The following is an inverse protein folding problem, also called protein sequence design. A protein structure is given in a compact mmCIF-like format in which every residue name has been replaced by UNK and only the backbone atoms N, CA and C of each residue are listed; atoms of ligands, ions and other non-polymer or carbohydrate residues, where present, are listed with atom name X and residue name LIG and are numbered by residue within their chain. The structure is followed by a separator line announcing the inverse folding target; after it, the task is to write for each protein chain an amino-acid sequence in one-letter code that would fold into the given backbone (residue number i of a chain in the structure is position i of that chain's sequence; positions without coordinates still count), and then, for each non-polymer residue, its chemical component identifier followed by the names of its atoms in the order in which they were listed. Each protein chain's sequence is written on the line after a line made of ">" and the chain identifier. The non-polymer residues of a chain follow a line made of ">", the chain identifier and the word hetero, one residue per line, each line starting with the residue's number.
data_IF_556787010080
#
_entry.id   IF_556787010080
#
_cell.length_a   1.000
_cell.length_b   1.000
_cell.length_c   1.000
_cell.angle_alpha   90.00
_cell.angle_beta   90.00
_cell.angle_gamma   90.00
#
_symmetry.space_group_name_H-M   'P 1'
#
loop_
_entity.id
_entity.type
_entity.pdbx_description
1 polymer ?
2 branched ?
3 non-polymer ?
4 non-polymer ?
5 non-polymer ?
6 water ?
#
# COMPACT_ATOMS: atom_id res chain seq x y z
N UNK A 36 -17.28 -19.13 -23.71
CA UNK A 36 -18.72 -19.29 -23.63
C UNK A 36 -19.33 -18.34 -22.60
N UNK A 37 -19.26 -18.71 -21.33
CA UNK A 37 -19.79 -17.86 -20.27
C UNK A 37 -18.85 -16.68 -20.04
N UNK A 38 -19.43 -15.48 -19.95
CA UNK A 38 -18.67 -14.25 -19.89
C UNK A 38 -18.48 -13.80 -18.45
N UNK A 39 -17.25 -13.42 -18.11
CA UNK A 39 -16.89 -12.88 -16.80
C UNK A 39 -16.30 -11.49 -16.99
N UNK A 40 -16.66 -10.56 -16.11
CA UNK A 40 -16.21 -9.17 -16.19
C UNK A 40 -15.21 -8.90 -15.07
N UNK A 41 -13.99 -8.54 -15.45
CA UNK A 41 -12.90 -8.31 -14.51
C UNK A 41 -12.33 -6.91 -14.72
N UNK A 42 -12.25 -6.14 -13.64
CA UNK A 42 -11.69 -4.80 -13.67
C UNK A 42 -10.51 -4.74 -12.71
N UNK A 43 -9.33 -4.38 -13.22
CA UNK A 43 -8.09 -4.43 -12.47
C UNK A 43 -7.43 -3.06 -12.49
N UNK A 44 -7.04 -2.57 -11.31
CA UNK A 44 -6.34 -1.30 -11.23
C UNK A 44 -4.97 -1.41 -11.89
N UNK A 45 -4.65 -0.46 -12.75
CA UNK A 45 -3.35 -0.41 -13.42
C UNK A 45 -2.41 0.46 -12.58
N UNK A 46 -1.42 -0.18 -11.98
CA UNK A 46 -0.47 0.54 -11.15
C UNK A 46 0.96 0.44 -11.66
N UNK A 47 1.92 0.56 -10.75
CA UNK A 47 3.33 0.51 -11.14
C UNK A 47 3.73 -0.83 -11.74
N UNK A 48 3.05 -1.90 -11.36
CA UNK A 48 3.35 -3.22 -11.89
C UNK A 48 2.88 -3.40 -13.34
N UNK A 49 2.04 -2.49 -13.85
CA UNK A 49 1.61 -2.55 -15.22
C UNK A 49 0.28 -3.25 -15.40
N UNK A 50 -0.29 -3.09 -16.59
CA UNK A 50 -1.56 -3.70 -16.94
C UNK A 50 -1.42 -4.96 -17.78
N UNK A 51 -0.27 -5.16 -18.43
CA UNK A 51 -0.06 -6.37 -19.22
C UNK A 51 -0.03 -7.62 -18.37
N UNK A 52 0.15 -7.50 -17.06
CA UNK A 52 0.05 -8.67 -16.17
C UNK A 52 -1.31 -9.34 -16.31
N UNK A 53 -2.38 -8.55 -16.14
CA UNK A 53 -3.71 -9.12 -16.12
C UNK A 53 -4.15 -9.57 -17.51
N UNK A 54 -3.68 -8.90 -18.56
CA UNK A 54 -3.95 -9.38 -19.92
C UNK A 54 -3.37 -10.77 -20.12
N UNK A 55 -2.17 -11.01 -19.61
CA UNK A 55 -1.52 -12.31 -19.75
C UNK A 55 -2.09 -13.34 -18.78
N UNK A 56 -2.48 -12.91 -17.58
CA UNK A 56 -3.11 -13.83 -16.63
C UNK A 56 -4.48 -14.26 -17.14
N UNK A 57 -5.28 -13.31 -17.65
CA UNK A 57 -6.61 -13.64 -18.15
C UNK A 57 -6.51 -14.63 -19.32
N UNK A 58 -5.56 -14.40 -20.23
CA UNK A 58 -5.40 -15.30 -21.36
C UNK A 58 -4.96 -16.70 -20.91
N UNK A 59 -4.11 -16.76 -19.87
CA UNK A 59 -3.69 -18.06 -19.37
C UNK A 59 -4.85 -18.80 -18.71
N UNK A 60 -5.71 -18.07 -18.00
CA UNK A 60 -6.90 -18.71 -17.42
C UNK A 60 -7.86 -19.16 -18.52
N UNK A 61 -7.99 -18.37 -19.59
CA UNK A 61 -8.81 -18.78 -20.72
C UNK A 61 -8.21 -19.96 -21.47
N UNK A 62 -6.89 -20.15 -21.38
CA UNK A 62 -6.28 -21.35 -21.96
C UNK A 62 -6.60 -22.57 -21.12
N UNK A 63 -6.60 -22.43 -19.79
CA UNK A 63 -6.92 -23.55 -18.92
C UNK A 63 -8.41 -23.87 -18.94
N UNK A 64 -9.26 -22.85 -18.98
CA UNK A 64 -10.72 -23.01 -19.00
C UNK A 64 -11.26 -22.31 -20.24
N UNK A 65 -11.21 -22.96 -21.40
CA UNK A 65 -11.64 -22.29 -22.64
C UNK A 65 -13.12 -21.95 -22.68
N UNK A 66 -13.93 -22.51 -21.80
CA UNK A 66 -15.36 -22.17 -21.75
C UNK A 66 -15.63 -20.88 -20.99
N UNK A 67 -14.59 -20.22 -20.47
CA UNK A 67 -14.73 -18.98 -19.73
C UNK A 67 -14.22 -17.84 -20.59
N UNK A 68 -15.06 -16.81 -20.77
CA UNK A 68 -14.71 -15.61 -21.49
C UNK A 68 -14.60 -14.46 -20.50
N UNK A 69 -13.43 -13.84 -20.44
CA UNK A 69 -13.17 -12.76 -19.48
C UNK A 69 -13.03 -11.46 -20.25
N UNK A 70 -13.96 -10.53 -20.01
CA UNK A 70 -13.86 -9.16 -20.53
C UNK A 70 -13.04 -8.36 -19.53
N UNK A 71 -11.77 -8.15 -19.84
CA UNK A 71 -10.84 -7.49 -18.94
C UNK A 71 -10.85 -5.98 -19.19
N UNK A 72 -10.91 -5.21 -18.10
CA UNK A 72 -10.76 -3.76 -18.17
C UNK A 72 -9.70 -3.35 -17.17
N UNK A 73 -8.69 -2.62 -17.64
CA UNK A 73 -7.63 -2.10 -16.79
C UNK A 73 -7.59 -0.58 -16.93
N UNK A 74 -7.43 0.10 -15.80
CA UNK A 74 -7.40 1.56 -15.80
C UNK A 74 -6.76 2.04 -14.50
N UNK A 75 -6.07 3.18 -14.60
CA UNK A 75 -5.52 3.84 -13.43
C UNK A 75 -6.57 4.61 -12.63
N UNK A 76 -7.80 4.68 -13.14
CA UNK A 76 -8.93 5.29 -12.43
C UNK A 76 -10.09 4.30 -12.52
N UNK A 77 -10.02 3.24 -11.70
CA UNK A 77 -10.98 2.15 -11.80
C UNK A 77 -12.39 2.63 -11.48
N UNK A 78 -12.53 3.50 -10.47
CA UNK A 78 -13.86 3.95 -10.08
C UNK A 78 -14.55 4.68 -11.22
N UNK A 79 -13.86 5.66 -11.81
CA UNK A 79 -14.41 6.39 -12.95
C UNK A 79 -14.70 5.46 -14.13
N UNK A 80 -14.04 4.31 -14.18
CA UNK A 80 -14.27 3.38 -15.30
C UNK A 80 -15.52 2.53 -15.08
N UNK A 81 -15.73 2.04 -13.85
CA UNK A 81 -16.84 1.14 -13.57
C UNK A 81 -18.04 1.84 -12.97
N UNK A 82 -17.93 3.11 -12.59
CA UNK A 82 -19.07 3.83 -12.04
C UNK A 82 -20.25 3.92 -12.99
N UNK A 83 -20.09 4.20 -14.29
CA UNK A 83 -21.25 4.14 -15.19
C UNK A 83 -21.93 2.79 -15.21
N UNK A 84 -21.17 1.70 -15.09
CA UNK A 84 -21.78 0.39 -15.02
C UNK A 84 -22.55 0.16 -13.74
N UNK A 85 -21.97 0.58 -12.61
CA UNK A 85 -22.66 0.43 -11.33
C UNK A 85 -23.90 1.31 -11.26
N UNK A 86 -23.86 2.49 -11.87
CA UNK A 86 -25.05 3.34 -11.90
C UNK A 86 -26.14 2.73 -12.78
N UNK A 87 -25.76 1.91 -13.76
CA UNK A 87 -26.72 1.23 -14.62
C UNK A 87 -27.01 -0.20 -14.18
N UNK A 88 -26.53 -0.59 -13.00
CA UNK A 88 -26.75 -1.94 -12.50
C UNK A 88 -25.88 -3.00 -13.12
N UNK A 89 -24.92 -2.61 -13.97
CA UNK A 89 -24.05 -3.57 -14.64
C UNK A 89 -22.68 -3.60 -13.94
N UNK A 90 -22.69 -4.22 -12.76
CA UNK A 90 -21.48 -4.28 -11.95
C UNK A 90 -20.49 -5.27 -12.55
N UNK A 91 -19.19 -5.05 -12.35
CA UNK A 91 -18.21 -6.08 -12.70
C UNK A 91 -18.28 -7.24 -11.72
N UNK A 92 -17.85 -8.41 -12.21
CA UNK A 92 -17.92 -9.61 -11.40
C UNK A 92 -16.79 -9.71 -10.39
N UNK A 93 -15.61 -9.18 -10.72
CA UNK A 93 -14.45 -9.25 -9.84
C UNK A 93 -13.60 -8.01 -10.09
N UNK A 94 -13.11 -7.41 -9.00
CA UNK A 94 -12.38 -6.15 -9.08
C UNK A 94 -11.08 -6.28 -8.29
N UNK A 95 -9.97 -5.89 -8.91
CA UNK A 95 -8.68 -5.78 -8.23
C UNK A 95 -8.48 -4.30 -7.90
N UNK A 96 -8.66 -3.95 -6.62
CA UNK A 96 -8.47 -2.57 -6.19
C UNK A 96 -8.27 -2.61 -4.67
N UNK A 97 -7.03 -2.43 -4.22
CA UNK A 97 -6.75 -2.45 -2.81
C UNK A 97 -7.31 -1.23 -2.09
N UNK A 98 -7.21 -1.28 -0.77
CA UNK A 98 -7.55 -0.11 0.03
C UNK A 98 -6.56 1.02 -0.22
N UNK A 99 -6.97 2.23 0.13
CA UNK A 99 -6.10 3.38 -0.03
C UNK A 99 -5.98 3.91 -1.43
N UNK A 100 -6.84 3.48 -2.36
CA UNK A 100 -6.83 4.04 -3.69
C UNK A 100 -7.22 5.52 -3.66
N UNK A 101 -6.95 6.21 -4.76
CA UNK A 101 -7.27 7.63 -4.83
C UNK A 101 -8.77 7.88 -4.68
N UNK A 102 -9.60 6.96 -5.20
CA UNK A 102 -11.05 7.16 -5.13
C UNK A 102 -11.63 6.66 -3.81
N UNK A 103 -10.95 5.72 -3.14
CA UNK A 103 -11.50 5.13 -1.94
C UNK A 103 -12.71 4.25 -2.19
N UNK A 104 -12.81 3.68 -3.39
CA UNK A 104 -13.99 2.88 -3.73
C UNK A 104 -14.11 1.64 -2.88
N UNK A 105 -12.98 0.98 -2.59
CA UNK A 105 -13.03 -0.24 -1.78
C UNK A 105 -13.55 0.05 -0.38
N UNK A 106 -13.04 1.12 0.25
CA UNK A 106 -13.51 1.49 1.58
C UNK A 106 -14.97 1.90 1.55
N UNK A 107 -15.40 2.57 0.48
CA UNK A 107 -16.79 3.01 0.37
C UNK A 107 -17.74 1.82 0.27
N UNK A 108 -17.38 0.82 -0.54
CA UNK A 108 -18.24 -0.36 -0.67
C UNK A 108 -18.24 -1.19 0.61
N UNK A 109 -17.13 -1.19 1.36
CA UNK A 109 -17.12 -1.87 2.65
C UNK A 109 -18.06 -1.17 3.62
N UNK A 110 -18.03 0.16 3.65
CA UNK A 110 -18.96 0.91 4.48
C UNK A 110 -20.41 0.65 4.07
N UNK A 111 -20.65 0.52 2.77
CA UNK A 111 -21.99 0.28 2.26
C UNK A 111 -22.38 -1.19 2.24
N UNK A 112 -21.53 -2.08 2.76
CA UNK A 112 -21.81 -3.52 2.82
C UNK A 112 -22.10 -4.08 1.42
N UNK A 113 -21.33 -3.64 0.44
CA UNK A 113 -21.57 -4.00 -0.96
C UNK A 113 -20.47 -4.89 -1.52
N UNK A 114 -19.69 -5.55 -0.67
CA UNK A 114 -18.63 -6.46 -1.10
C UNK A 114 -18.96 -7.86 -0.60
N UNK A 115 -18.88 -8.83 -1.49
CA UNK A 115 -19.26 -10.20 -1.17
C UNK A 115 -18.27 -10.83 -0.20
N UNK A 116 -18.80 -11.64 0.73
CA UNK A 116 -17.96 -12.46 1.61
C UNK A 116 -17.36 -13.60 0.79
N UNK A 117 -16.03 -13.59 0.64
CA UNK A 117 -15.35 -14.59 -0.17
C UNK A 117 -14.47 -15.48 0.71
N UNK A 118 -14.97 -15.79 1.91
CA UNK A 118 -14.23 -16.69 2.80
C UNK A 118 -14.12 -18.09 2.20
N UNK A 119 -15.12 -18.52 1.43
CA UNK A 119 -15.09 -19.85 0.83
C UNK A 119 -14.00 -20.00 -0.22
N UNK A 120 -13.48 -18.90 -0.76
CA UNK A 120 -12.42 -18.99 -1.76
C UNK A 120 -11.15 -19.57 -1.15
N UNK A 121 -10.94 -19.35 0.16
CA UNK A 121 -9.76 -19.89 0.83
C UNK A 121 -9.73 -21.41 0.75
N UNK A 122 -10.89 -22.05 0.86
CA UNK A 122 -10.98 -23.51 0.81
C UNK A 122 -11.21 -24.04 -0.60
N UNK A 123 -11.23 -23.17 -1.61
CA UNK A 123 -11.41 -23.62 -2.98
C UNK A 123 -10.09 -24.09 -3.58
N UNK A 124 -10.18 -25.12 -4.42
CA UNK A 124 -8.99 -25.62 -5.10
C UNK A 124 -8.55 -24.63 -6.17
N UNK A 125 -7.23 -24.43 -6.27
CA UNK A 125 -6.69 -23.55 -7.31
C UNK A 125 -6.81 -24.25 -8.66
N UNK A 126 -7.41 -23.60 -9.66
CA UNK A 126 -7.53 -24.24 -10.98
C UNK A 126 -6.17 -24.60 -11.55
N UNK A 127 -6.05 -25.85 -12.01
CA UNK A 127 -4.81 -26.34 -12.57
C UNK A 127 -3.84 -26.94 -11.57
N UNK A 128 -4.13 -26.86 -10.28
CA UNK A 128 -3.25 -27.39 -9.24
C UNK A 128 -4.07 -28.18 -8.25
N UNK A 129 -3.38 -29.01 -7.46
CA UNK A 129 -4.05 -29.87 -6.50
C UNK A 129 -3.86 -29.36 -5.08
N UNK A 130 -4.05 -28.06 -4.87
CA UNK A 130 -3.96 -27.45 -3.55
C UNK A 130 -5.02 -26.36 -3.44
N UNK A 131 -5.35 -26.03 -2.19
CA UNK A 131 -6.31 -24.97 -1.93
C UNK A 131 -5.59 -23.63 -1.78
N UNK A 132 -6.39 -22.55 -1.83
CA UNK A 132 -5.81 -21.21 -1.67
C UNK A 132 -5.19 -21.05 -0.29
N UNK A 133 -5.89 -21.53 0.74
CA UNK A 133 -5.38 -21.41 2.10
C UNK A 133 -4.05 -22.16 2.27
N UNK A 134 -3.86 -23.24 1.51
CA UNK A 134 -2.61 -24.00 1.61
C UNK A 134 -1.44 -23.23 1.02
N UNK A 135 -1.70 -22.47 -0.04
CA UNK A 135 -0.62 -21.77 -0.73
C UNK A 135 -0.30 -20.42 -0.12
N UNK A 136 -1.25 -19.77 0.53
CA UNK A 136 -1.03 -18.44 1.07
C UNK A 136 0.04 -18.46 2.16
N UNK A 137 0.80 -17.37 2.24
CA UNK A 137 1.79 -17.23 3.30
C UNK A 137 1.07 -17.04 4.64
N UNK A 138 1.73 -17.47 5.71
CA UNK A 138 1.12 -17.43 7.03
C UNK A 138 0.93 -16.00 7.49
N UNK A 139 -0.19 -15.75 8.18
CA UNK A 139 -0.47 -14.44 8.75
C UNK A 139 -0.96 -13.39 7.79
N UNK A 140 -1.09 -13.71 6.50
CA UNK A 140 -1.52 -12.69 5.55
C UNK A 140 -2.98 -12.33 5.76
N UNK A 141 -3.78 -13.24 6.31
CA UNK A 141 -5.18 -12.96 6.62
C UNK A 141 -5.23 -12.16 7.92
N UNK A 142 -5.78 -10.96 7.85
CA UNK A 142 -5.83 -10.09 9.02
C UNK A 142 -6.84 -8.98 8.84
N UNK A 143 -6.53 -7.82 9.42
CA UNK A 143 -7.48 -6.72 9.41
C UNK A 143 -7.63 -6.11 8.02
N UNK A 144 -6.61 -6.22 7.16
CA UNK A 144 -6.74 -5.73 5.79
C UNK A 144 -7.70 -6.61 5.00
N UNK A 145 -7.51 -7.93 5.07
CA UNK A 145 -8.37 -8.87 4.34
C UNK A 145 -9.74 -9.01 4.99
N UNK A 146 -9.81 -8.90 6.31
CA UNK A 146 -11.06 -8.99 7.06
C UNK A 146 -11.36 -7.63 7.68
N UNK A 147 -11.84 -6.65 6.89
CA UNK A 147 -11.95 -5.28 7.41
C UNK A 147 -12.95 -5.12 8.53
N UNK A 148 -13.94 -6.01 8.64
CA UNK A 148 -14.95 -5.88 9.69
C UNK A 148 -14.52 -6.46 11.02
N UNK A 149 -13.29 -6.96 11.13
CA UNK A 149 -12.72 -7.39 12.38
C UNK A 149 -12.89 -8.85 12.72
N UNK A 150 -13.70 -9.60 11.97
CA UNK A 150 -14.00 -10.98 12.26
C UNK A 150 -13.15 -11.94 11.44
N UNK A 151 -13.67 -13.17 11.32
CA UNK A 151 -13.01 -14.23 10.56
C UNK A 151 -13.54 -14.34 9.14
N UNK A 152 -14.25 -13.32 8.66
CA UNK A 152 -14.79 -13.30 7.31
C UNK A 152 -13.87 -12.51 6.40
N UNK A 153 -13.48 -13.12 5.28
CA UNK A 153 -12.57 -12.51 4.33
C UNK A 153 -13.39 -11.82 3.24
N UNK A 154 -13.17 -10.51 3.06
CA UNK A 154 -13.82 -9.75 2.01
C UNK A 154 -12.84 -9.25 0.95
N UNK A 155 -11.58 -9.05 1.31
CA UNK A 155 -10.55 -8.58 0.38
C UNK A 155 -9.44 -9.61 0.34
N UNK A 156 -9.41 -10.42 -0.71
CA UNK A 156 -8.36 -11.41 -0.83
C UNK A 156 -7.03 -10.73 -1.15
N UNK A 157 -5.94 -11.13 -0.48
CA UNK A 157 -4.69 -10.37 -0.59
C UNK A 157 -4.06 -10.49 -1.97
N UNK A 158 -3.68 -9.35 -2.53
CA UNK A 158 -2.95 -9.29 -3.78
C UNK A 158 -1.57 -8.69 -3.51
N UNK A 159 -0.56 -9.23 -4.19
CA UNK A 159 0.82 -8.78 -4.09
C UNK A 159 1.38 -9.03 -2.69
N UNK A 160 2.65 -8.67 -2.49
CA UNK A 160 3.33 -8.89 -1.21
C UNK A 160 4.56 -8.00 -1.16
N UNK A 161 4.36 -6.70 -1.30
CA UNK A 161 5.46 -5.75 -1.48
C UNK A 161 5.86 -5.15 -0.15
N UNK A 162 7.14 -5.21 0.22
CA UNK A 162 7.60 -4.43 1.38
C UNK A 162 7.57 -2.94 1.05
N UNK A 163 7.24 -2.14 2.07
CA UNK A 163 7.21 -0.70 1.92
C UNK A 163 8.05 -0.05 3.01
N UNK A 164 8.63 1.08 2.66
CA UNK A 164 9.46 1.85 3.59
C UNK A 164 9.88 3.16 2.96
N UNK A 165 11.18 3.32 2.71
CA UNK A 165 11.71 4.50 2.05
C UNK A 165 12.64 4.06 0.93
N UNK A 166 12.51 4.70 -0.23
CA UNK A 166 13.37 4.45 -1.37
C UNK A 166 14.21 5.69 -1.64
N UNK A 167 15.42 5.46 -2.14
CA UNK A 167 16.39 6.53 -2.34
C UNK A 167 17.39 6.08 -3.40
N UNK A 168 18.26 7.00 -3.80
CA UNK A 168 19.35 6.70 -4.71
C UNK A 168 20.54 6.23 -3.88
N UNK A 169 20.80 4.92 -3.90
CA UNK A 169 21.92 4.36 -3.15
C UNK A 169 23.24 5.00 -3.58
N UNK A 170 23.37 5.33 -4.86
CA UNK A 170 24.61 5.93 -5.36
C UNK A 170 24.80 7.34 -4.80
N UNK A 171 23.73 8.13 -4.73
CA UNK A 171 23.84 9.51 -4.29
C UNK A 171 24.29 9.60 -2.83
N UNK A 172 23.78 8.70 -1.98
CA UNK A 172 24.18 8.71 -0.58
C UNK A 172 25.64 8.28 -0.42
N UNK A 173 26.08 7.29 -1.20
CA UNK A 173 27.45 6.83 -1.10
C UNK A 173 28.45 7.87 -1.60
N UNK A 174 28.11 8.54 -2.71
CA UNK A 174 29.03 9.53 -3.27
C UNK A 174 29.24 10.70 -2.31
N UNK A 175 28.24 11.02 -1.48
CA UNK A 175 28.37 12.07 -0.48
C UNK A 175 28.74 11.53 0.89
N UNK A 176 29.01 10.22 1.00
CA UNK A 176 29.37 9.65 2.29
C UNK A 176 28.25 9.62 3.31
N UNK A 177 27.00 9.72 2.85
CA UNK A 177 25.85 9.76 3.74
C UNK A 177 25.34 8.35 4.01
N UNK A 178 25.43 7.92 5.26
CA UNK A 178 24.89 6.62 5.65
C UNK A 178 23.38 6.71 5.79
N UNK A 179 22.70 5.59 5.55
CA UNK A 179 21.26 5.54 5.69
C UNK A 179 20.87 5.72 7.15
N UNK A 180 20.08 6.75 7.49
CA UNK A 180 19.73 6.95 8.90
C UNK A 180 18.82 5.85 9.42
N UNK A 181 19.01 5.49 10.69
CA UNK A 181 18.10 4.60 11.39
C UNK A 181 17.19 5.34 12.36
N UNK A 182 17.52 6.58 12.69
CA UNK A 182 16.69 7.44 13.54
C UNK A 182 16.31 8.69 12.76
N UNK A 183 15.35 9.43 13.31
CA UNK A 183 14.91 10.66 12.66
C UNK A 183 15.81 11.85 12.98
N UNK A 184 16.55 11.79 14.09
CA UNK A 184 17.54 12.82 14.36
C UNK A 184 18.64 12.80 13.31
N UNK A 185 19.12 11.60 12.95
CA UNK A 185 20.04 11.47 11.83
C UNK A 185 19.37 11.88 10.53
N UNK A 186 18.06 11.65 10.41
CA UNK A 186 17.34 12.00 9.19
C UNK A 186 17.31 13.51 8.99
N UNK A 187 16.99 14.26 10.04
CA UNK A 187 16.87 15.71 9.92
C UNK A 187 18.23 16.36 9.73
N UNK A 188 19.26 15.84 10.40
CA UNK A 188 20.61 16.34 10.18
C UNK A 188 21.06 16.08 8.74
N UNK A 189 20.66 14.93 8.18
CA UNK A 189 20.96 14.65 6.78
C UNK A 189 20.25 15.62 5.86
N UNK A 190 19.02 16.00 6.20
CA UNK A 190 18.32 16.99 5.40
C UNK A 190 19.00 18.34 5.38
N UNK A 191 19.64 18.71 6.50
CA UNK A 191 20.38 19.97 6.54
C UNK A 191 21.59 19.94 5.62
N UNK A 192 22.29 18.79 5.59
CA UNK A 192 23.45 18.67 4.72
C UNK A 192 23.05 18.60 3.26
N UNK A 193 21.92 17.93 2.97
CA UNK A 193 21.47 17.80 1.59
C UNK A 193 21.01 19.14 1.02
N UNK A 194 20.43 19.99 1.86
CA UNK A 194 19.97 21.30 1.38
C UNK A 194 21.15 22.20 1.01
N UNK A 195 22.30 22.00 1.65
CA UNK A 195 23.50 22.75 1.28
C UNK A 195 23.97 22.41 -0.13
N UNK A 196 23.52 21.28 -0.68
CA UNK A 196 23.85 20.88 -2.04
C UNK A 196 22.62 20.96 -2.97
N UNK A 197 21.58 21.66 -2.54
CA UNK A 197 20.39 21.80 -3.37
C UNK A 197 19.49 20.60 -3.41
N UNK A 198 19.41 19.82 -2.33
CA UNK A 198 18.61 18.61 -2.28
C UNK A 198 17.66 18.69 -1.10
N UNK A 199 16.38 18.44 -1.36
CA UNK A 199 15.39 18.31 -0.29
C UNK A 199 15.42 16.89 0.27
N UNK A 200 15.18 16.80 1.58
CA UNK A 200 15.29 15.50 2.25
C UNK A 200 14.17 14.56 1.86
N UNK A 201 12.94 15.06 1.82
CA UNK A 201 11.77 14.20 1.76
C UNK A 201 10.79 14.68 0.69
N UNK A 202 10.11 13.71 0.09
CA UNK A 202 8.98 13.96 -0.80
C UNK A 202 8.07 12.74 -0.71
N UNK A 203 6.91 12.82 -1.37
CA UNK A 203 6.01 11.68 -1.42
C UNK A 203 5.14 11.81 -2.66
N UNK A 204 4.72 10.69 -3.26
CA UNK A 204 3.89 10.77 -4.48
C UNK A 204 2.53 11.39 -4.19
N UNK A 205 1.71 10.72 -3.38
CA UNK A 205 0.48 11.28 -2.85
C UNK A 205 0.49 11.14 -1.34
N UNK A 206 -0.43 11.84 -0.68
CA UNK A 206 -0.55 11.74 0.77
C UNK A 206 -0.99 10.35 1.21
N UNK A 207 -1.62 9.58 0.31
CA UNK A 207 -2.07 8.24 0.66
C UNK A 207 -0.95 7.26 0.93
N UNK A 208 0.27 7.55 0.44
CA UNK A 208 1.42 6.69 0.70
C UNK A 208 1.85 6.71 2.15
N UNK A 209 1.22 7.53 3.00
CA UNK A 209 1.51 7.52 4.43
C UNK A 209 0.78 6.40 5.16
N UNK A 210 0.04 5.55 4.46
CA UNK A 210 -0.56 4.38 5.10
C UNK A 210 0.53 3.41 5.55
N UNK A 211 1.47 3.08 4.65
CA UNK A 211 2.58 2.23 5.03
C UNK A 211 3.57 2.97 5.91
N UNK A 212 3.70 4.29 5.72
CA UNK A 212 4.61 5.08 6.54
C UNK A 212 4.19 5.05 8.01
N UNK A 213 2.92 5.38 8.28
CA UNK A 213 2.45 5.40 9.67
C UNK A 213 2.34 3.99 10.24
N UNK A 214 2.03 2.99 9.41
CA UNK A 214 2.01 1.61 9.89
C UNK A 214 3.34 1.23 10.51
N UNK A 215 4.44 1.62 9.87
CA UNK A 215 5.77 1.32 10.41
C UNK A 215 6.10 2.25 11.57
N UNK A 216 5.84 3.55 11.41
CA UNK A 216 6.25 4.52 12.43
C UNK A 216 5.50 4.30 13.74
N UNK A 217 4.21 3.98 13.67
CA UNK A 217 3.45 3.72 14.89
C UNK A 217 3.96 2.46 15.59
N UNK A 218 4.31 1.43 14.82
CA UNK A 218 4.88 0.23 15.42
C UNK A 218 6.30 0.48 15.92
N UNK A 219 7.01 1.44 15.32
CA UNK A 219 8.35 1.78 15.79
C UNK A 219 8.30 2.35 17.20
N UNK A 220 7.34 3.22 17.48
CA UNK A 220 7.29 3.96 18.73
C UNK A 220 6.57 3.17 19.80
N UNK A 221 5.29 2.86 19.55
CA UNK A 221 4.46 2.23 20.57
C UNK A 221 4.57 0.72 20.62
N UNK A 222 4.89 0.09 19.50
CA UNK A 222 5.02 -1.35 19.44
C UNK A 222 3.88 -1.98 18.66
N UNK A 223 3.84 -3.33 18.71
CA UNK A 223 2.83 -4.07 17.98
C UNK A 223 1.43 -3.79 18.50
N UNK A 224 1.23 -3.94 19.82
CA UNK A 224 -0.09 -3.74 20.39
C UNK A 224 -0.58 -2.31 20.18
N UNK A 225 0.32 -1.34 20.30
CA UNK A 225 -0.07 0.06 20.11
C UNK A 225 -0.56 0.30 18.69
N UNK A 226 0.09 -0.30 17.70
CA UNK A 226 -0.37 -0.16 16.31
C UNK A 226 -1.76 -0.76 16.15
N UNK A 227 -2.01 -1.92 16.75
CA UNK A 227 -3.34 -2.51 16.69
C UNK A 227 -4.37 -1.65 17.40
N UNK A 228 -3.95 -0.94 18.45
CA UNK A 228 -4.86 -0.02 19.13
C UNK A 228 -5.28 1.12 18.22
N UNK A 229 -4.34 1.62 17.40
CA UNK A 229 -4.67 2.71 16.49
C UNK A 229 -5.63 2.22 15.41
N UNK A 230 -5.38 1.05 14.84
CA UNK A 230 -6.23 0.51 13.78
C UNK A 230 -7.61 0.11 14.28
N UNK A 231 -7.75 -0.17 15.58
CA UNK A 231 -9.02 -0.59 16.15
C UNK A 231 -9.70 0.50 16.97
N UNK A 232 -9.18 1.73 16.93
CA UNK A 232 -9.78 2.89 17.58
C UNK A 232 -9.91 2.68 19.09
N UNK A 233 -8.78 2.39 19.72
CA UNK A 233 -8.75 2.28 21.17
C UNK A 233 -8.94 3.66 21.80
N UNK A 234 -9.60 3.67 22.97
CA UNK A 234 -9.99 4.93 23.59
C UNK A 234 -8.77 5.78 23.94
N UNK A 235 -8.77 7.01 23.42
CA UNK A 235 -7.71 7.99 23.71
C UNK A 235 -6.33 7.48 23.28
N UNK A 236 -6.28 6.76 22.16
CA UNK A 236 -5.01 6.24 21.69
C UNK A 236 -4.16 7.37 21.09
N UNK A 237 -4.81 8.38 20.50
CA UNK A 237 -4.08 9.48 19.89
C UNK A 237 -3.67 10.54 20.90
N UNK A 238 -4.12 10.45 22.14
CA UNK A 238 -3.66 11.33 23.20
C UNK A 238 -2.44 10.75 23.93
N UNK A 239 -2.00 9.55 23.57
CA UNK A 239 -0.82 8.97 24.17
C UNK A 239 0.44 9.64 23.63
N UNK A 240 1.51 9.58 24.42
CA UNK A 240 2.78 10.15 24.00
C UNK A 240 3.34 9.44 22.78
N UNK A 241 3.05 8.14 22.65
CA UNK A 241 3.53 7.39 21.49
C UNK A 241 2.89 7.91 20.21
N UNK A 242 1.57 8.15 20.23
CA UNK A 242 0.88 8.64 19.04
C UNK A 242 1.23 10.08 18.75
N UNK A 243 1.45 10.90 19.80
CA UNK A 243 1.85 12.28 19.57
C UNK A 243 3.23 12.37 18.95
N UNK A 244 4.15 11.47 19.32
CA UNK A 244 5.49 11.52 18.78
C UNK A 244 5.52 11.15 17.31
N UNK A 245 4.63 10.24 16.89
CA UNK A 245 4.56 9.91 15.46
C UNK A 245 4.08 11.09 14.63
N UNK A 246 3.16 11.89 15.18
CA UNK A 246 2.66 13.04 14.45
C UNK A 246 3.68 14.17 14.45
N UNK A 247 4.34 14.41 15.60
CA UNK A 247 5.34 15.47 15.68
C UNK A 247 6.52 15.18 14.77
N UNK A 248 6.96 13.92 14.70
CA UNK A 248 8.05 13.56 13.81
C UNK A 248 7.65 13.77 12.35
N UNK A 249 6.44 13.38 11.98
CA UNK A 249 5.95 13.62 10.63
C UNK A 249 5.71 15.11 10.39
N UNK A 250 5.41 15.86 11.45
CA UNK A 250 5.19 17.29 11.31
C UNK A 250 6.45 18.02 10.86
N UNK A 251 7.55 17.81 11.59
CA UNK A 251 8.82 18.45 11.22
C UNK A 251 9.27 17.99 9.84
N UNK A 252 8.96 16.76 9.45
CA UNK A 252 9.42 16.23 8.18
C UNK A 252 8.76 16.95 7.01
N UNK A 253 7.45 17.19 7.09
CA UNK A 253 6.71 17.77 5.97
C UNK A 253 6.63 19.29 6.02
N UNK A 254 7.00 19.91 7.15
CA UNK A 254 6.97 21.36 7.24
C UNK A 254 8.33 22.02 7.03
N UNK A 255 9.42 21.26 7.14
CA UNK A 255 10.76 21.82 6.99
C UNK A 255 11.58 21.12 5.92
N UNK A 256 11.57 19.78 5.89
CA UNK A 256 12.44 19.00 5.01
C UNK A 256 11.69 18.43 3.82
N UNK A 257 10.65 19.11 3.36
CA UNK A 257 9.86 18.63 2.23
C UNK A 257 10.24 19.38 0.96
N UNK A 258 10.25 18.66 -0.16
CA UNK A 258 10.48 19.30 -1.44
C UNK A 258 9.35 20.29 -1.73
N UNK A 259 9.65 21.53 -2.10
CA UNK A 259 8.58 22.53 -2.28
C UNK A 259 7.55 22.15 -3.34
N UNK A 260 7.87 21.22 -4.24
CA UNK A 260 6.95 20.79 -5.28
C UNK A 260 6.10 19.60 -4.88
N UNK A 261 6.19 19.14 -3.63
CA UNK A 261 5.52 17.90 -3.25
C UNK A 261 4.01 18.06 -3.23
N UNK A 262 3.50 19.03 -2.47
CA UNK A 262 2.06 19.18 -2.31
C UNK A 262 1.39 19.45 -3.64
N UNK A 263 1.99 20.33 -4.46
CA UNK A 263 1.43 20.65 -5.76
C UNK A 263 1.40 19.48 -6.72
N UNK A 264 2.21 18.46 -6.50
CA UNK A 264 2.24 17.26 -7.32
C UNK A 264 1.56 16.07 -6.66
N UNK A 265 1.05 16.23 -5.43
CA UNK A 265 0.49 15.12 -4.68
C UNK A 265 -0.93 14.77 -5.14
N UNK A 266 -1.01 14.34 -6.39
CA UNK A 266 -2.29 13.98 -7.00
C UNK A 266 -2.08 12.82 -7.96
N UNK A 267 -3.19 12.26 -8.43
CA UNK A 267 -3.14 11.08 -9.29
C UNK A 267 -2.48 11.37 -10.64
N UNK A 268 -2.40 12.63 -11.05
CA UNK A 268 -1.80 12.97 -12.34
C UNK A 268 -0.32 13.32 -12.24
N UNK A 269 0.13 13.84 -11.10
CA UNK A 269 1.49 14.35 -10.97
C UNK A 269 2.30 13.63 -9.89
N UNK A 270 1.82 12.49 -9.38
CA UNK A 270 2.55 11.81 -8.32
C UNK A 270 3.89 11.26 -8.82
N UNK A 271 3.97 10.92 -10.11
CA UNK A 271 5.24 10.47 -10.68
C UNK A 271 6.27 11.59 -10.73
N UNK A 272 5.83 12.86 -10.76
CA UNK A 272 6.79 13.96 -10.75
C UNK A 272 7.48 14.07 -9.40
N UNK A 273 6.75 13.85 -8.31
CA UNK A 273 7.40 13.79 -6.99
C UNK A 273 8.37 12.63 -6.92
N UNK A 274 8.02 11.50 -7.53
CA UNK A 274 8.95 10.38 -7.61
C UNK A 274 10.12 10.70 -8.53
N UNK A 275 9.89 11.51 -9.55
CA UNK A 275 10.97 11.89 -10.46
C UNK A 275 12.04 12.70 -9.75
N UNK A 276 11.67 13.44 -8.71
CA UNK A 276 12.67 14.23 -7.97
C UNK A 276 13.70 13.33 -7.31
N UNK A 277 13.33 12.08 -6.98
CA UNK A 277 14.30 11.12 -6.46
C UNK A 277 15.32 10.75 -7.53
N UNK A 278 14.84 10.52 -8.76
CA UNK A 278 15.73 10.14 -9.85
C UNK A 278 16.60 11.32 -10.29
N UNK A 279 16.08 12.55 -10.20
CA UNK A 279 16.84 13.73 -10.58
C UNK A 279 17.83 14.16 -9.50
N UNK A 280 17.73 13.61 -8.29
CA UNK A 280 18.61 14.00 -7.21
C UNK A 280 18.17 15.24 -6.45
N UNK A 281 16.93 15.72 -6.65
CA UNK A 281 16.43 16.87 -5.93
C UNK A 281 15.74 16.49 -4.62
N UNK A 282 15.35 15.23 -4.47
CA UNK A 282 14.83 14.70 -3.21
C UNK A 282 15.61 13.46 -2.85
N UNK A 283 15.85 13.27 -1.55
CA UNK A 283 16.61 12.12 -1.08
C UNK A 283 15.73 10.89 -0.87
N UNK A 284 14.63 11.03 -0.12
CA UNK A 284 13.81 9.89 0.27
C UNK A 284 12.35 10.15 -0.06
N UNK A 285 11.61 9.06 -0.24
CA UNK A 285 10.16 9.09 -0.38
C UNK A 285 9.62 7.72 0.04
N UNK A 286 8.40 7.67 0.56
CA UNK A 286 7.81 6.36 0.90
C UNK A 286 7.20 5.71 -0.34
N UNK A 287 7.51 4.43 -0.54
CA UNK A 287 7.05 3.72 -1.72
C UNK A 287 7.30 2.22 -1.51
N UNK A 288 6.91 1.44 -2.51
CA UNK A 288 7.08 0.00 -2.48
C UNK A 288 7.86 -0.53 -3.67
N UNK A 289 7.86 -1.85 -3.85
CA UNK A 289 8.64 -2.46 -4.92
C UNK A 289 8.12 -2.14 -6.32
N UNK A 290 6.90 -1.62 -6.43
CA UNK A 290 6.37 -1.24 -7.73
C UNK A 290 7.07 -0.04 -8.33
N UNK A 291 7.96 0.63 -7.57
CA UNK A 291 8.57 1.85 -8.04
C UNK A 291 9.57 1.58 -9.16
N UNK A 292 10.15 0.38 -9.21
CA UNK A 292 11.16 0.06 -10.22
C UNK A 292 10.52 0.01 -11.60
N UNK A 293 9.49 -0.83 -11.76
CA UNK A 293 8.82 -0.94 -13.05
C UNK A 293 8.07 0.33 -13.41
N UNK A 294 7.63 1.10 -12.41
CA UNK A 294 6.87 2.31 -12.69
C UNK A 294 7.74 3.40 -13.28
N UNK A 295 8.99 3.51 -12.81
CA UNK A 295 9.91 4.56 -13.23
C UNK A 295 11.02 4.04 -14.14
N UNK A 296 10.81 2.89 -14.78
CA UNK A 296 11.89 2.24 -15.51
C UNK A 296 12.31 3.03 -16.74
N UNK A 297 11.39 3.75 -17.38
CA UNK A 297 11.69 4.51 -18.59
C UNK A 297 12.01 5.97 -18.31
N UNK A 298 12.06 6.36 -17.04
CA UNK A 298 12.29 7.75 -16.66
C UNK A 298 13.78 8.07 -16.62
N UNK A 299 14.17 9.31 -16.90
CA UNK A 299 15.57 9.70 -16.77
C UNK A 299 16.00 9.74 -15.32
N UNK A 300 17.31 9.60 -15.10
CA UNK A 300 17.84 9.53 -13.76
C UNK A 300 19.30 9.98 -13.79
N UNK A 301 19.79 10.38 -12.62
CA UNK A 301 21.18 10.78 -12.49
C UNK A 301 22.10 9.63 -12.87
N UNK A 302 23.30 9.97 -13.32
CA UNK A 302 24.24 8.97 -13.81
C UNK A 302 24.60 7.98 -12.70
N UNK A 303 24.56 6.70 -13.04
CA UNK A 303 24.87 5.67 -12.06
C UNK A 303 23.82 5.48 -10.99
N UNK A 304 22.57 5.88 -11.26
CA UNK A 304 21.51 5.71 -10.30
C UNK A 304 21.30 4.24 -9.97
N UNK A 305 21.10 3.96 -8.68
CA UNK A 305 20.77 2.61 -8.22
C UNK A 305 19.74 2.72 -7.11
N UNK A 306 18.68 1.93 -7.21
CA UNK A 306 17.61 1.99 -6.23
C UNK A 306 18.11 1.49 -4.88
N UNK A 307 17.86 2.29 -3.83
CA UNK A 307 18.13 1.90 -2.47
C UNK A 307 16.82 1.78 -1.70
N UNK A 308 16.79 0.87 -0.73
CA UNK A 308 15.59 0.66 0.07
C UNK A 308 15.99 0.51 1.53
N UNK A 309 15.14 1.02 2.43
CA UNK A 309 15.40 0.99 3.86
C UNK A 309 14.08 1.09 4.59
N UNK A 310 13.99 0.56 5.81
CA UNK A 310 12.79 0.77 6.61
C UNK A 310 12.67 2.23 7.03
N UNK A 311 11.45 2.60 7.42
CA UNK A 311 11.25 3.95 7.96
C UNK A 311 12.02 4.08 9.26
N UNK A 312 12.82 5.13 9.45
CA UNK A 312 13.59 5.26 10.69
C UNK A 312 12.67 5.40 11.90
N UNK A 313 13.15 4.91 13.04
CA UNK A 313 12.43 5.06 14.29
C UNK A 313 12.92 6.33 14.99
N UNK A 314 12.53 6.51 16.25
CA UNK A 314 12.88 7.70 17.01
C UNK A 314 14.09 7.48 17.90
N UNK A 315 14.16 6.32 18.55
CA UNK A 315 15.22 6.03 19.51
C UNK A 315 16.34 5.24 18.85
N UNK A 316 17.56 5.43 19.35
CA UNK A 316 18.70 4.71 18.84
C UNK A 316 18.61 3.23 19.23
N UNK A 317 18.96 2.36 18.29
CA UNK A 317 18.85 0.93 18.50
C UNK A 317 17.44 0.39 18.56
N UNK A 318 16.43 1.24 18.34
CA UNK A 318 15.06 0.78 18.40
C UNK A 318 14.68 -0.07 17.21
N UNK A 319 13.62 -0.85 17.38
CA UNK A 319 13.15 -1.74 16.34
C UNK A 319 12.51 -0.95 15.21
N UNK A 320 12.91 -1.25 13.98
CA UNK A 320 12.34 -0.62 12.78
C UNK A 320 11.48 -1.64 12.05
N UNK A 321 10.31 -1.20 11.60
CA UNK A 321 9.33 -2.08 10.97
C UNK A 321 9.25 -1.81 9.48
N UNK A 322 9.04 -2.88 8.72
CA UNK A 322 8.79 -2.82 7.28
C UNK A 322 7.34 -3.19 7.03
N UNK A 323 6.63 -2.34 6.29
CA UNK A 323 5.22 -2.60 6.04
C UNK A 323 5.04 -3.61 4.92
N UNK A 324 4.25 -4.64 5.20
CA UNK A 324 3.89 -5.65 4.19
C UNK A 324 2.68 -5.10 3.43
N UNK A 325 2.96 -4.44 2.30
CA UNK A 325 1.93 -3.78 1.53
C UNK A 325 1.28 -4.77 0.58
N UNK A 326 -0.03 -4.97 0.73
CA UNK A 326 -0.81 -5.82 -0.15
C UNK A 326 -1.97 -5.01 -0.71
N UNK A 327 -2.38 -5.35 -1.92
CA UNK A 327 -3.60 -4.83 -2.50
C UNK A 327 -4.70 -5.86 -2.30
N UNK A 328 -5.83 -5.66 -2.97
CA UNK A 328 -7.00 -6.50 -2.72
C UNK A 328 -7.70 -6.84 -4.02
N UNK A 329 -8.22 -8.06 -4.08
CA UNK A 329 -9.14 -8.49 -5.12
C UNK A 329 -10.42 -8.96 -4.44
N UNK A 330 -11.57 -8.57 -4.99
CA UNK A 330 -12.84 -8.79 -4.33
C UNK A 330 -13.96 -8.89 -5.37
N UNK A 331 -15.13 -9.28 -4.89
CA UNK A 331 -16.31 -9.50 -5.73
C UNK A 331 -17.43 -8.60 -5.22
N UNK A 332 -17.98 -7.72 -6.04
CA UNK A 332 -19.09 -6.89 -5.59
C UNK A 332 -20.32 -7.72 -5.26
N UNK A 333 -21.09 -7.26 -4.29
CA UNK A 333 -22.31 -7.97 -3.91
C UNK A 333 -23.34 -8.00 -5.03
N UNK A 334 -23.28 -7.03 -5.95
CA UNK A 334 -24.21 -6.96 -7.06
C UNK A 334 -23.70 -7.67 -8.31
N UNK A 335 -22.63 -8.46 -8.19
CA UNK A 335 -22.11 -9.18 -9.33
C UNK A 335 -23.06 -10.30 -9.75
N UNK A 336 -23.16 -10.52 -11.06
CA UNK A 336 -24.08 -11.54 -11.57
C UNK A 336 -23.45 -12.92 -11.67
N UNK A 337 -22.13 -13.00 -11.82
CA UNK A 337 -21.43 -14.28 -12.00
C UNK A 337 -20.40 -14.43 -10.88
N UNK A 338 -20.89 -14.69 -9.66
CA UNK A 338 -20.00 -14.77 -8.51
C UNK A 338 -19.20 -16.06 -8.48
N UNK A 339 -19.81 -17.18 -8.86
CA UNK A 339 -19.11 -18.47 -8.79
C UNK A 339 -17.95 -18.51 -9.77
N UNK A 340 -18.18 -18.06 -11.01
CA UNK A 340 -17.10 -18.03 -11.99
C UNK A 340 -16.01 -17.04 -11.59
N UNK A 341 -16.38 -15.97 -10.87
CA UNK A 341 -15.37 -15.03 -10.40
C UNK A 341 -14.55 -15.61 -9.25
N UNK A 342 -15.16 -16.48 -8.44
CA UNK A 342 -14.41 -17.11 -7.34
C UNK A 342 -13.37 -18.07 -7.87
N UNK A 343 -13.68 -18.79 -8.94
CA UNK A 343 -12.70 -19.73 -9.50
C UNK A 343 -11.53 -18.99 -10.14
N UNK A 344 -11.80 -17.87 -10.81
CA UNK A 344 -10.71 -17.07 -11.36
C UNK A 344 -9.91 -16.39 -10.26
N UNK A 345 -10.57 -16.00 -9.16
CA UNK A 345 -9.85 -15.42 -8.04
C UNK A 345 -8.90 -16.43 -7.42
N UNK A 346 -9.32 -17.69 -7.31
CA UNK A 346 -8.43 -18.73 -6.82
C UNK A 346 -7.27 -18.96 -7.77
N UNK A 347 -7.50 -18.80 -9.08
CA UNK A 347 -6.43 -18.95 -10.06
C UNK A 347 -5.37 -17.87 -9.91
N UNK A 348 -5.70 -16.72 -9.34
CA UNK A 348 -4.72 -15.66 -9.15
C UNK A 348 -3.63 -16.05 -8.17
N UNK A 349 -3.79 -17.16 -7.46
CA UNK A 349 -2.77 -17.65 -6.53
C UNK A 349 -2.06 -18.88 -7.07
N UNK A 350 -2.26 -19.21 -8.34
CA UNK A 350 -1.57 -20.33 -8.96
C UNK A 350 -0.12 -19.97 -9.26
N UNK A 351 0.69 -21.00 -9.47
CA UNK A 351 2.08 -20.77 -9.88
C UNK A 351 2.16 -20.10 -11.25
N UNK A 352 1.23 -20.44 -12.14
CA UNK A 352 1.26 -19.85 -13.48
C UNK A 352 0.98 -18.36 -13.43
N UNK A 353 0.01 -17.94 -12.62
CA UNK A 353 -0.26 -16.52 -12.46
C UNK A 353 0.85 -15.82 -11.68
N UNK A 354 1.49 -16.53 -10.75
CA UNK A 354 2.57 -15.93 -9.97
C UNK A 354 3.76 -15.58 -10.87
N UNK A 355 4.11 -16.46 -11.80
CA UNK A 355 5.24 -16.20 -12.69
C UNK A 355 4.95 -15.04 -13.62
N UNK A 356 3.68 -14.85 -14.01
CA UNK A 356 3.31 -13.73 -14.86
C UNK A 356 3.40 -12.42 -14.08
N UNK A 357 2.87 -12.42 -12.85
CA UNK A 357 2.88 -11.21 -12.03
C UNK A 357 4.30 -10.80 -11.64
N UNK A 358 5.19 -11.78 -11.43
CA UNK A 358 6.53 -11.48 -10.93
C UNK A 358 7.42 -10.82 -11.96
N UNK A 359 7.01 -10.78 -13.24
CA UNK A 359 7.89 -10.24 -14.27
C UNK A 359 8.14 -8.74 -14.08
N UNK A 360 7.21 -8.03 -13.45
CA UNK A 360 7.37 -6.60 -13.20
C UNK A 360 7.50 -6.27 -11.71
N UNK A 361 7.66 -7.28 -10.86
CA UNK A 361 7.86 -7.06 -9.44
C UNK A 361 6.66 -7.37 -8.56
N UNK A 362 5.52 -7.75 -9.15
CA UNK A 362 4.34 -8.08 -8.37
C UNK A 362 4.46 -9.51 -7.85
N UNK A 363 4.65 -9.65 -6.54
CA UNK A 363 4.90 -10.94 -5.90
C UNK A 363 3.63 -11.35 -5.16
N UNK A 364 2.92 -12.35 -5.69
CA UNK A 364 1.71 -12.82 -5.04
C UNK A 364 2.04 -13.40 -3.67
N UNK A 365 1.15 -13.25 -2.68
CA UNK A 365 1.43 -13.69 -1.31
C UNK A 365 1.26 -15.19 -1.13
N UNK A 366 2.05 -15.97 -1.87
CA UNK A 366 2.04 -17.41 -1.75
C UNK A 366 3.44 -17.88 -1.34
N UNK A 367 3.49 -19.10 -0.80
CA UNK A 367 4.73 -19.64 -0.27
C UNK A 367 5.74 -19.87 -1.39
N UNK A 368 7.02 -19.68 -1.06
CA UNK A 368 8.09 -19.85 -2.01
C UNK A 368 8.26 -18.73 -3.01
N UNK A 369 7.40 -17.70 -2.97
CA UNK A 369 7.47 -16.63 -3.95
C UNK A 369 8.56 -15.62 -3.65
N UNK A 370 9.11 -15.62 -2.43
CA UNK A 370 10.29 -14.84 -2.11
C UNK A 370 11.58 -15.59 -2.40
N UNK A 371 11.48 -16.84 -2.85
CA UNK A 371 12.65 -17.61 -3.26
C UNK A 371 12.91 -17.39 -4.75
N UNK A 372 14.18 -17.27 -5.11
CA UNK A 372 14.59 -16.99 -6.48
C UNK A 372 13.99 -15.67 -6.98
N UNK A 373 13.97 -14.68 -6.10
CA UNK A 373 13.45 -13.36 -6.47
C UNK A 373 14.30 -12.73 -7.56
N UNK A 374 13.66 -11.89 -8.37
CA UNK A 374 14.37 -11.15 -9.40
C UNK A 374 15.44 -10.27 -8.77
N UNK A 375 16.47 -9.97 -9.56
CA UNK A 375 17.61 -9.22 -9.05
C UNK A 375 17.20 -7.83 -8.56
N UNK A 376 16.30 -7.17 -9.30
CA UNK A 376 15.87 -5.82 -8.92
C UNK A 376 15.01 -5.80 -7.67
N UNK A 377 14.55 -6.96 -7.19
CA UNK A 377 13.79 -7.04 -5.96
C UNK A 377 14.66 -7.35 -4.75
N UNK A 378 15.94 -7.69 -4.97
CA UNK A 378 16.79 -8.11 -3.86
C UNK A 378 17.04 -6.95 -2.88
N UNK A 379 17.25 -5.75 -3.40
CA UNK A 379 17.52 -4.60 -2.52
C UNK A 379 16.32 -4.29 -1.62
N UNK A 380 15.12 -4.72 -1.99
CA UNK A 380 13.95 -4.46 -1.16
C UNK A 380 13.81 -5.51 -0.06
N UNK A 381 13.81 -6.79 -0.44
CA UNK A 381 13.55 -7.86 0.53
C UNK A 381 14.73 -8.10 1.44
N UNK A 382 15.96 -7.72 1.04
CA UNK A 382 17.10 -7.89 1.91
C UNK A 382 17.02 -7.02 3.16
N UNK A 383 16.17 -5.99 3.15
CA UNK A 383 15.99 -5.16 4.33
C UNK A 383 15.38 -5.93 5.49
N UNK A 384 14.65 -7.02 5.19
CA UNK A 384 14.13 -7.87 6.26
C UNK A 384 15.25 -8.59 7.01
N UNK A 385 16.41 -8.77 6.39
CA UNK A 385 17.54 -9.43 7.03
C UNK A 385 18.35 -8.50 7.92
N UNK A 386 18.00 -7.22 7.98
CA UNK A 386 18.69 -6.30 8.88
C UNK A 386 18.35 -6.63 10.33
N UNK A 387 19.27 -6.26 11.22
CA UNK A 387 19.10 -6.57 12.63
C UNK A 387 18.00 -5.72 13.25
N UNK A 388 17.22 -6.35 14.14
CA UNK A 388 16.17 -5.65 14.89
C UNK A 388 15.16 -5.01 13.95
N UNK A 389 14.74 -5.78 12.95
CA UNK A 389 13.76 -5.34 11.96
C UNK A 389 12.65 -6.38 11.88
N UNK A 390 11.42 -5.95 12.10
CA UNK A 390 10.24 -6.81 12.06
C UNK A 390 9.29 -6.34 10.98
N UNK A 391 8.18 -7.06 10.82
CA UNK A 391 7.18 -6.75 9.81
C UNK A 391 5.91 -6.22 10.45
N UNK A 392 5.21 -5.36 9.72
CA UNK A 392 3.93 -4.80 10.17
C UNK A 392 2.97 -4.81 8.99
N UNK A 393 1.70 -5.09 9.27
CA UNK A 393 0.70 -5.15 8.22
C UNK A 393 -0.67 -4.82 8.80
N UNK A 394 -1.56 -4.36 7.94
CA UNK A 394 -2.93 -4.09 8.30
C UNK A 394 -3.37 -2.71 7.88
N UNK A 395 -4.66 -2.44 8.11
CA UNK A 395 -5.25 -1.14 7.83
C UNK A 395 -6.28 -0.86 8.92
N UNK A 396 -6.99 0.26 8.78
CA UNK A 396 -7.99 0.62 9.76
C UNK A 396 -9.20 -0.30 9.69
N UNK A 397 -9.80 -0.54 10.86
CA UNK A 397 -10.96 -1.42 10.95
C UNK A 397 -12.20 -0.73 10.39
N UNK A 398 -12.96 -1.46 9.57
CA UNK A 398 -14.23 -0.99 9.04
C UNK A 398 -15.42 -1.54 9.81
N UNK A 399 -15.22 -1.87 11.09
CA UNK A 399 -16.30 -2.43 11.90
C UNK A 399 -17.40 -1.42 12.17
N UNK A 400 -17.12 -0.12 12.07
CA UNK A 400 -18.12 0.90 12.30
C UNK A 400 -17.78 2.12 11.44
N UNK A 401 -18.81 2.90 11.14
CA UNK A 401 -18.69 4.10 10.33
C UNK A 401 -19.42 5.25 10.99
N UNK A 402 -18.81 6.43 10.95
CA UNK A 402 -19.38 7.64 11.53
C UNK A 402 -19.61 8.63 10.40
N UNK A 403 -20.78 9.28 10.40
CA UNK A 403 -21.13 10.21 9.34
C UNK A 403 -20.18 11.40 9.31
N UNK A 404 -19.73 11.74 8.11
CA UNK A 404 -18.88 12.92 7.94
C UNK A 404 -17.50 12.80 8.54
N UNK A 405 -17.01 11.59 8.77
CA UNK A 405 -15.70 11.40 9.36
C UNK A 405 -14.99 10.24 8.68
N UNK A 406 -13.76 10.47 8.25
CA UNK A 406 -12.90 9.45 7.67
C UNK A 406 -11.55 9.50 8.36
N UNK A 407 -11.18 8.41 9.04
CA UNK A 407 -9.94 8.40 9.80
C UNK A 407 -8.74 8.44 8.85
N UNK A 408 -8.90 7.94 7.63
CA UNK A 408 -7.80 8.01 6.67
C UNK A 408 -7.55 9.43 6.18
N UNK A 409 -8.60 10.24 6.08
CA UNK A 409 -8.42 11.64 5.71
C UNK A 409 -7.75 12.43 6.84
N UNK A 410 -8.05 12.09 8.09
CA UNK A 410 -7.49 12.81 9.22
C UNK A 410 -6.03 12.46 9.49
N UNK A 411 -5.55 11.32 8.98
CA UNK A 411 -4.17 10.90 9.19
C UNK A 411 -3.33 10.99 7.92
N UNK A 412 -3.84 10.49 6.80
CA UNK A 412 -3.08 10.47 5.55
C UNK A 412 -3.29 11.77 4.75
N UNK A 413 -4.54 12.05 4.38
CA UNK A 413 -4.81 13.21 3.54
C UNK A 413 -4.44 14.52 4.25
N UNK A 414 -4.45 14.52 5.58
CA UNK A 414 -4.14 15.73 6.34
C UNK A 414 -2.68 16.12 6.24
N UNK A 415 -1.81 15.25 5.72
CA UNK A 415 -0.39 15.58 5.60
C UNK A 415 -0.20 16.75 4.64
N UNK A 416 -1.00 16.80 3.57
CA UNK A 416 -0.91 17.93 2.65
C UNK A 416 -1.29 19.23 3.33
N UNK A 417 -2.34 19.22 4.15
CA UNK A 417 -2.72 20.41 4.89
C UNK A 417 -1.66 20.79 5.91
N UNK A 418 -1.02 19.80 6.53
CA UNK A 418 0.06 20.07 7.47
C UNK A 418 1.27 20.63 6.75
N UNK A 419 1.61 20.05 5.59
CA UNK A 419 2.74 20.55 4.82
C UNK A 419 2.49 21.95 4.28
N UNK A 420 1.25 22.23 3.88
CA UNK A 420 0.89 23.55 3.38
C UNK A 420 0.79 24.59 4.50
N UNK A 421 0.86 24.17 5.75
CA UNK A 421 0.75 25.10 6.87
C UNK A 421 -0.67 25.44 7.28
N UNK A 422 -1.66 24.68 6.83
CA UNK A 422 -3.05 24.93 7.20
C UNK A 422 -3.50 24.14 8.41
N UNK A 423 -2.70 23.20 8.89
CA UNK A 423 -3.09 22.38 10.04
C UNK A 423 -1.91 22.29 11.00
N UNK A 424 -2.15 22.63 12.27
CA UNK A 424 -1.11 22.57 13.27
C UNK A 424 -0.95 21.14 13.77
N UNK A 425 0.11 20.93 14.57
CA UNK A 425 0.32 19.62 15.17
C UNK A 425 -0.78 19.28 16.17
N UNK A 426 -1.20 20.27 16.95
CA UNK A 426 -2.27 20.04 17.93
C UNK A 426 -3.60 19.77 17.24
N UNK A 427 -3.91 20.54 16.18
CA UNK A 427 -5.14 20.29 15.43
C UNK A 427 -5.11 18.93 14.75
N UNK A 428 -3.93 18.52 14.28
CA UNK A 428 -3.79 17.20 13.67
C UNK A 428 -4.09 16.10 14.69
N UNK A 429 -3.63 16.29 15.92
CA UNK A 429 -3.83 15.29 16.96
C UNK A 429 -5.26 15.31 17.48
N UNK A 430 -5.86 16.49 17.62
CA UNK A 430 -7.20 16.60 18.21
C UNK A 430 -8.25 15.98 17.30
N UNK A 431 -8.15 16.20 15.99
CA UNK A 431 -9.13 15.63 15.08
C UNK A 431 -9.00 14.12 15.00
N UNK A 432 -7.78 13.60 15.05
CA UNK A 432 -7.59 12.15 15.08
C UNK A 432 -8.21 11.53 16.32
N UNK A 433 -8.03 12.15 17.48
CA UNK A 433 -8.61 11.62 18.70
C UNK A 433 -10.14 11.73 18.68
N UNK A 434 -10.66 12.82 18.14
CA UNK A 434 -12.12 13.00 18.07
C UNK A 434 -12.75 11.95 17.16
N UNK A 435 -12.15 11.73 15.99
CA UNK A 435 -12.72 10.77 15.05
C UNK A 435 -12.52 9.34 15.53
N UNK A 436 -11.36 9.04 16.11
CA UNK A 436 -11.10 7.67 16.58
C UNK A 436 -12.02 7.31 17.74
N UNK A 437 -12.21 8.23 18.69
CA UNK A 437 -13.11 7.95 19.80
C UNK A 437 -14.56 7.89 19.35
N UNK A 438 -14.92 8.66 18.32
CA UNK A 438 -16.27 8.57 17.76
C UNK A 438 -16.49 7.22 17.11
N UNK A 439 -15.48 6.67 16.43
CA UNK A 439 -15.60 5.34 15.85
C UNK A 439 -15.58 4.26 16.92
N UNK A 440 -14.96 4.55 18.08
CA UNK A 440 -14.94 3.58 19.16
C UNK A 440 -16.33 3.43 19.80
N UNK A 441 -17.08 4.53 19.88
CA UNK A 441 -18.41 4.47 20.47
C UNK A 441 -19.45 3.87 19.53
N UNK A 442 -19.24 4.01 18.22
CA UNK A 442 -20.17 3.48 17.23
C UNK A 442 -20.14 1.96 17.20
X LIG B 1 0.58 3.15 -8.39
X LIG B 1 -0.44 3.58 -7.37
X LIG B 1 -0.25 2.92 -6.09
X LIG B 1 -0.19 1.45 -6.20
X LIG B 1 0.94 0.98 -7.18
X LIG B 1 0.92 -0.42 -7.35
X LIG B 1 -1.45 5.99 -7.46
X LIG B 1 -1.30 7.50 -7.24
X LIG B 1 0.68 1.69 -8.51
X LIG B 1 -1.40 3.29 -5.19
X LIG B 1 0.07 0.90 -4.91
X LIG B 1 -0.38 -0.83 -7.69
X LIG B 1 -2.46 5.54 -7.87
X LIG B 1 -0.32 5.09 -7.16
X LIG B 1 1.82 3.66 -8.03
X LIG B 2 -0.91 3.93 -4.05
X LIG B 2 -2.05 4.63 -3.37
X LIG B 2 -1.63 5.26 -2.13
X LIG B 2 -1.01 4.29 -1.20
X LIG B 2 0.20 3.54 -1.85
X LIG B 2 0.67 2.52 -1.00
X LIG B 2 -2.61 5.64 -4.27
X LIG B 2 -2.81 5.87 -1.47
X LIG B 2 -1.99 3.34 -0.80
X LIG B 2 -0.28 2.94 -3.18
X LIG B 2 1.44 3.10 0.01
X LIG C 1 5.32 7.47 26.94
X LIG D 1 -9.01 4.56 -8.31
X LIG D 1 -9.82 3.93 -7.22
X LIG D 1 -9.19 3.79 -9.59
X LIG D 1 -9.47 5.98 -8.52
X LIG D 1 -7.57 4.56 -7.91
X LIG E 1 7.22 -7.22 -4.95
X LIG F 1 10.60 -4.80 -11.51
#
# INVERSE_FOLDING_TARGET
>A
MTHFSTVKRVIALAGAGAMLFSVAACGGVTASDGGKTTLKFAAFEGGYGADMYKEVVAAYEKLNPDVKIELTTSKKIEDEITPGMKAGNYPDIVELGQGSTSGLTETLLKDKAIEDVTDVLDMKVPGENKTVKDKLVDGVIGLYTNPYGGDKTYLMPMYYSPSGLVYNKTLLEQNGWKMPTTWDEMFKLGDEAKAKGISLFTYPTAGYFDAFFNALLADIGGDQFYQDVMTYKKDVWKTDEAKEALETTYKLVTEYLNPDTVGYANAQDFTKNQQSILDGKSLFMPNGTWIVNEMKDAPRTSGFEWGFAPVPTVKNGGTRYINTTIEAVWIPAKAKNKEAAKKFMAYLYSDEAASIFAKTGAIQPIKGNTDDLASDMKVFYDAYNEDNVKAVAGSFSATATVEGKNIKDDLYNAVDSVASGKTTLQQWQDKLNETSNALNAAAKQ
>B hetero
1 NDG C1 C2 C3 C4 C5 C6 C7 C8 O5 O3 O4 O6 O7 N2 O1
2 GAL C1 C2 C3 C4 C5 C6 O2 O3 O4 O5 O6
>C hetero
1 CA CA
>D hetero
1 SO4 S O1 O2 O3 O4
>E hetero
1 NA NA
>F hetero
1 NA NA
#
